data_IF_903754844231
#
_entry.id   IF_903754844231
#
_cell.length_a   1.000
_cell.length_b   1.000
_cell.length_c   1.000
_cell.angle_alpha   90.00
_cell.angle_beta   90.00
_cell.angle_gamma   90.00
#
_symmetry.space_group_name_H-M   'P 1'
#
loop_
_entity.id
_entity.type
_entity.pdbx_description
1 polymer ?
#
# COMPACT_ATOMS: atom_id res chain seq x y z
N UNK A 1 21.11 -30.48 4.46
CA UNK A 1 19.76 -30.25 3.80
C UNK A 1 18.63 -31.35 3.98
N UNK A 2 17.89 -31.10 4.60
CA UNK A 2 16.16 -31.90 4.87
C UNK A 2 15.52 -31.30 3.54
N UNK A 3 14.62 -32.49 2.69
CA UNK A 3 13.60 -31.99 1.79
C UNK A 3 12.16 -32.24 2.57
N UNK A 4 11.04 -30.96 2.40
CA UNK A 4 9.60 -31.62 2.86
C UNK A 4 8.97 -31.24 1.92
N UNK A 5 7.70 -32.33 1.95
CA UNK A 5 6.47 -32.09 0.43
C UNK A 5 5.50 -32.29 1.63
N UNK A 6 4.56 -31.32 0.91
CA UNK A 6 3.05 -30.82 1.48
C UNK A 6 2.25 -30.60 0.14
N UNK A 7 1.09 -31.18 0.30
CA UNK A 7 -0.21 -31.42 -0.57
C UNK A 7 -0.44 -30.02 -0.05
N UNK A 8 -0.99 -29.20 -1.48
CA UNK A 8 -1.59 -27.79 -1.18
C UNK A 8 -3.24 -27.92 -1.81
N UNK A 9 -3.91 -29.57 -1.98
CA UNK A 9 -5.45 -29.23 -2.20
C UNK A 9 -6.61 -28.38 -1.32
N UNK A 10 -6.94 -27.97 -1.37
CA UNK A 10 -7.89 -26.71 -1.23
C UNK A 10 -7.36 -25.17 -0.32
N UNK A 11 -5.87 -25.33 -0.38
CA UNK A 11 -4.87 -24.33 -0.20
C UNK A 11 -4.81 -23.02 -0.65
N UNK A 12 -5.25 -22.16 -0.89
CA UNK A 12 -5.36 -20.84 -0.97
C UNK A 12 -4.12 -20.11 -0.59
N UNK A 13 -3.89 -20.07 0.51
CA UNK A 13 -3.21 -18.82 1.42
C UNK A 13 -1.80 -19.48 2.10
N UNK A 14 -0.48 -19.10 1.75
CA UNK A 14 0.96 -19.97 2.76
C UNK A 14 1.57 -18.97 3.25
N UNK A 15 1.22 -19.21 4.33
CA UNK A 15 2.59 -18.31 5.55
C UNK A 15 3.55 -19.25 5.84
N UNK A 16 4.70 -18.43 5.71
CA UNK A 16 5.93 -18.92 5.74
C UNK A 16 6.58 -17.66 6.97
N UNK A 17 7.48 -18.30 7.88
CA UNK A 17 8.36 -17.77 9.26
C UNK A 17 9.60 -18.80 9.71
N UNK A 18 10.50 -17.77 9.77
CA UNK A 18 11.43 -17.93 10.28
C UNK A 18 11.88 -17.06 11.23
N UNK A 19 12.81 -17.73 12.39
CA UNK A 19 13.49 -17.09 13.44
C UNK A 19 14.60 -15.88 12.61
N UNK A 20 15.43 -16.72 12.20
CA UNK A 20 16.75 -16.29 11.20
C UNK A 20 17.12 -17.00 10.27
N UNK A 21 16.70 -17.77 9.62
CA UNK A 21 16.62 -18.28 8.18
C UNK A 21 16.78 -17.76 7.12
N UNK A 22 17.76 -17.74 6.40
CA UNK A 22 17.15 -17.09 5.04
C UNK A 22 16.43 -17.96 4.16
N UNK A 23 15.34 -17.15 3.44
CA UNK A 23 14.50 -17.72 2.87
C UNK A 23 14.25 -17.32 1.74
N UNK A 24 14.65 -18.53 0.40
CA UNK A 24 14.65 -18.32 -0.98
C UNK A 24 13.48 -18.98 -1.40
N UNK A 25 11.91 -18.04 -1.66
CA UNK A 25 10.93 -18.42 -2.24
C UNK A 25 10.61 -18.77 -3.77
N UNK A 26 10.67 -19.26 -4.78
CA UNK A 26 10.42 -19.53 -5.82
C UNK A 26 9.05 -20.47 -6.51
N UNK A 27 8.58 -19.58 -7.59
CA UNK A 27 7.14 -20.23 -7.68
C UNK A 27 7.97 -21.87 -8.72
N UNK A 28 7.18 -23.28 -8.79
CA UNK A 28 7.08 -24.03 -9.31
C UNK A 28 5.78 -24.01 -10.25
N UNK A 29 5.73 -25.58 -11.15
CA UNK A 29 5.09 -26.04 -11.96
C UNK A 29 4.18 -27.15 -11.37
N UNK A 30 4.59 -27.90 -10.31
CA UNK A 30 4.91 -28.66 -9.49
C UNK A 30 3.44 -28.80 -8.54
N UNK A 31 2.55 -29.57 -8.21
CA UNK A 31 1.30 -29.52 -7.14
C UNK A 31 1.30 -29.91 -6.36
N UNK A 32 2.75 -29.56 -5.64
CA UNK A 32 3.09 -29.30 -3.88
C UNK A 32 4.31 -28.63 -3.98
N UNK A 33 3.70 -27.85 -2.34
CA UNK A 33 4.99 -27.58 -1.57
C UNK A 33 6.32 -27.44 -1.64
N UNK A 34 7.39 -27.93 -1.97
CA UNK A 34 8.78 -28.49 -1.95
C UNK A 34 9.65 -27.60 -1.04
N UNK A 35 9.79 -27.75 -0.06
CA UNK A 35 10.39 -26.85 1.14
C UNK A 35 12.08 -27.62 1.27
N UNK A 36 13.37 -27.39 1.18
CA UNK A 36 14.59 -27.85 1.36
C UNK A 36 15.18 -26.90 2.15
N UNK A 37 15.75 -27.63 3.86
CA UNK A 37 15.90 -26.55 4.92
C UNK A 37 17.30 -27.44 5.08
N UNK A 38 18.18 -26.04 4.92
CA UNK A 38 19.53 -26.41 5.99
C UNK A 38 19.67 -26.27 7.02
N UNK A 39 20.02 -27.29 7.93
CA UNK A 39 20.07 -27.64 9.06
C UNK A 39 20.95 -28.57 9.43
N UNK A 40 21.76 -28.49 10.80
CA UNK A 40 22.99 -29.96 11.27
C UNK A 40 22.28 -30.20 12.16
N UNK A 41 20.89 -30.24 12.29
CA UNK A 41 19.59 -31.75 13.41
C UNK A 41 19.39 -32.51 12.36
N UNK A 42 19.75 -33.39 12.62
CA UNK A 42 19.46 -34.87 11.36
C UNK A 42 18.10 -35.29 12.15
N UNK A 43 17.62 -34.82 13.23
CA UNK A 43 15.38 -34.84 13.14
C UNK A 43 14.61 -33.72 13.00
N UNK A 44 15.39 -32.71 12.31
CA UNK A 44 14.61 -31.91 12.16
C UNK A 44 13.20 -31.91 11.99
N UNK A 45 12.36 -30.90 12.59
CA UNK A 45 10.97 -31.03 11.71
C UNK A 45 10.31 -29.86 11.59
N UNK A 46 10.03 -28.85 10.47
CA UNK A 46 9.07 -27.74 10.83
C UNK A 46 8.06 -27.76 11.19
N UNK A 47 7.59 -26.70 12.00
CA UNK A 47 6.02 -26.63 13.09
C UNK A 47 4.87 -26.24 11.53
N UNK A 48 4.11 -27.44 11.23
CA UNK A 48 3.22 -26.81 10.23
C UNK A 48 1.81 -26.77 11.19
N UNK A 49 0.85 -25.76 10.22
CA UNK A 49 -0.46 -26.01 11.01
C UNK A 49 -1.32 -25.62 9.93
N UNK A 50 -2.53 -26.15 9.62
CA UNK A 50 -3.42 -26.39 8.59
C UNK A 50 -4.86 -25.75 9.05
N UNK A 51 -5.18 -24.75 9.09
CA UNK A 51 -6.72 -23.95 9.11
C UNK A 51 -7.25 -23.76 8.05
N UNK A 52 -8.44 -24.22 7.37
CA UNK A 52 -9.13 -23.95 6.77
C UNK A 52 -8.24 -24.25 5.23
N UNK A 53 -8.31 -22.87 4.38
CA UNK A 53 -7.13 -22.97 3.20
C UNK A 53 -6.17 -22.48 3.35
N UNK A 54 -5.45 -22.20 4.64
CA UNK A 54 -4.27 -21.73 4.75
C UNK A 54 -3.16 -23.00 5.37
N UNK A 55 -2.39 -22.75 5.25
CA UNK A 55 -1.31 -23.70 5.16
C UNK A 55 -0.04 -22.51 6.01
N UNK A 56 0.32 -22.90 7.08
CA UNK A 56 1.34 -22.45 7.86
C UNK A 56 2.49 -23.83 8.31
N UNK A 57 3.71 -22.81 7.66
CA UNK A 57 5.17 -23.26 8.28
C UNK A 57 5.72 -22.26 8.50
N UNK A 58 5.89 -23.04 9.91
CA UNK A 58 7.10 -22.11 10.45
C UNK A 58 8.58 -22.68 10.26
N UNK A 59 9.53 -22.84 10.23
CA UNK A 59 10.92 -23.29 10.49
C UNK A 59 11.99 -22.80 11.37
N UNK A 60 11.35 -23.59 12.63
CA UNK A 60 11.79 -23.29 14.08
C UNK A 60 11.37 -24.76 14.98
N UNK A 61 12.08 -24.93 15.60
CA UNK A 61 12.37 -25.81 16.57
C UNK A 61 11.10 -25.89 17.45
N UNK A 62 10.61 -26.68 18.06
CA UNK A 62 9.24 -26.73 19.05
C UNK A 62 7.91 -25.72 18.63
N UNK A 63 6.79 -26.14 19.68
CA UNK A 63 5.63 -25.44 19.37
C UNK A 63 5.38 -24.69 20.53
N UNK A 64 5.26 -23.22 20.04
CA UNK A 64 4.34 -21.90 20.42
C UNK A 64 5.28 -20.80 20.22
N UNK A 65 4.53 -20.22 19.38
CA UNK A 65 4.69 -18.68 19.56
C UNK A 65 5.90 -18.02 18.74
N UNK A 66 5.65 -17.59 17.33
CA UNK A 66 6.83 -16.77 16.68
C UNK A 66 7.74 -15.69 17.40
N UNK A 67 6.79 -14.80 18.48
CA UNK A 67 7.69 -13.80 19.19
C UNK A 67 8.27 -14.52 20.35
N UNK A 68 8.02 -15.97 20.71
CA UNK A 68 8.81 -16.29 21.81
C UNK A 68 10.24 -17.22 21.82
N UNK A 69 9.79 -17.39 20.11
CA UNK A 69 11.42 -17.79 19.51
C UNK A 69 12.60 -16.96 19.03
N UNK A 70 11.74 -16.03 18.75
CA UNK A 70 13.21 -14.68 18.38
C UNK A 70 13.79 -14.26 19.33
N UNK A 71 14.17 -15.05 21.04
CA UNK A 71 14.64 -14.40 22.48
C UNK A 71 15.43 -15.74 22.25
N UNK A 72 15.42 -16.61 21.76
CA UNK A 72 16.40 -18.39 21.63
C UNK A 72 17.45 -18.17 21.12
N UNK A 73 18.75 -18.32 21.63
CA UNK A 73 19.95 -18.20 21.31
C UNK A 73 20.62 -18.93 20.61
N UNK A 74 19.63 -20.37 20.04
CA UNK A 74 20.11 -21.26 19.06
C UNK A 74 19.06 -21.40 18.17
N UNK A 75 19.03 -20.86 17.07
CA UNK A 75 18.50 -21.00 15.80
C UNK A 75 19.11 -22.13 14.85
N UNK A 76 18.55 -23.29 14.51
CA UNK A 76 19.23 -24.68 14.07
C UNK A 76 19.18 -24.45 12.69
N UNK A 77 18.61 -23.26 12.00
CA UNK A 77 18.15 -23.49 10.28
C UNK A 77 18.67 -22.34 10.11
N UNK A 78 19.47 -22.76 8.74
CA UNK A 78 20.68 -21.76 8.01
C UNK A 78 19.91 -20.88 7.02
N UNK A 79 19.56 -21.95 5.89
CA UNK A 79 18.73 -21.67 5.10
C UNK A 79 17.76 -22.82 4.31
N UNK A 80 16.62 -21.86 3.93
CA UNK A 80 15.13 -22.95 3.09
C UNK A 80 15.41 -21.75 2.27
N UNK A 81 15.11 -22.98 1.16
CA UNK A 81 14.48 -22.84 -0.14
C UNK A 81 13.15 -23.62 -0.17
N UNK A 82 12.21 -22.63 -0.94
CA UNK A 82 11.15 -23.06 -1.01
C UNK A 82 10.46 -22.95 -2.25
N UNK A 83 9.78 -24.00 -3.21
CA UNK A 83 9.05 -24.10 -4.28
C UNK A 83 7.39 -24.15 -3.54
N UNK A 84 6.69 -23.23 -4.49
CA UNK A 84 5.64 -23.00 -4.14
C UNK A 84 4.81 -23.14 -5.45
N UNK A 85 3.50 -23.65 -5.56
CA UNK A 85 2.83 -23.95 -6.55
C UNK A 85 1.85 -23.01 -7.29
N UNK A 86 1.77 -22.69 -8.70
CA UNK A 86 0.70 -21.92 -8.91
C UNK A 86 -0.62 -21.38 -8.63
N UNK A 87 -1.07 -22.55 -7.80
CA UNK A 87 -2.40 -22.73 -7.04
C UNK A 87 -2.16 -21.30 -5.79
N UNK A 88 -1.56 -21.43 -5.07
CA UNK A 88 -1.52 -20.50 -4.43
C UNK A 88 -1.47 -19.42 -4.42
N UNK A 89 -2.82 -18.19 -4.36
CA UNK A 89 -3.03 -17.07 -4.58
C UNK A 89 -2.32 -16.16 -3.71
N UNK A 90 -2.32 -16.58 -2.37
CA UNK A 90 -1.94 -15.72 -1.07
C UNK A 90 -0.51 -15.81 -0.64
N UNK A 91 0.34 -15.43 -0.71
CA UNK A 91 1.80 -15.56 0.11
C UNK A 91 2.62 -14.63 0.84
N UNK A 92 2.28 -15.09 1.92
CA UNK A 92 3.32 -14.25 3.84
C UNK A 92 4.22 -14.73 3.84
N UNK A 93 5.49 -13.82 3.90
CA UNK A 93 6.50 -14.50 4.35
C UNK A 93 7.50 -13.18 5.24
N UNK A 94 7.66 -14.47 6.43
CA UNK A 94 8.08 -13.54 7.69
C UNK A 94 9.60 -13.94 8.43
N UNK A 95 10.62 -12.85 8.72
CA UNK A 95 11.60 -13.76 9.45
C UNK A 95 11.77 -12.36 10.19
N UNK A 96 12.48 -13.14 11.06
CA UNK A 96 13.02 -11.56 12.44
C UNK A 96 14.29 -11.56 12.21
N UNK A 97 15.52 -12.27 11.66
CA UNK A 97 17.27 -12.21 11.46
C UNK A 97 17.71 -12.37 9.82
N UNK A 98 17.04 -13.26 9.50
CA UNK A 98 17.14 -13.60 7.96
C UNK A 98 17.19 -12.65 6.73
N UNK A 99 17.58 -12.92 5.44
CA UNK A 99 17.15 -12.13 4.33
C UNK A 99 15.52 -13.41 3.84
N UNK A 100 15.19 -12.52 3.15
CA UNK A 100 14.11 -12.76 2.35
C UNK A 100 14.46 -12.74 0.43
N UNK A 101 14.47 -13.63 -0.20
CA UNK A 101 14.08 -13.97 -2.02
C UNK A 101 12.87 -14.44 -2.48
N UNK A 102 12.12 -13.66 -2.99
CA UNK A 102 11.09 -14.01 -3.04
C UNK A 102 11.02 -13.42 -5.07
N UNK A 103 10.76 -14.61 -5.78
CA UNK A 103 10.87 -14.62 -7.60
C UNK A 103 9.79 -15.02 -8.26
N UNK A 104 9.62 -14.42 -9.08
CA UNK A 104 8.89 -15.53 -10.34
C UNK A 104 7.28 -15.39 -10.25
N UNK A 105 6.45 -14.86 -9.03
CA UNK A 105 5.30 -15.27 -8.48
C UNK A 105 3.93 -14.18 -9.46
N UNK A 106 2.94 -14.90 -9.82
CA UNK A 106 1.89 -14.48 -10.12
C UNK A 106 0.59 -14.73 -8.86
N UNK A 107 0.41 -13.79 -7.83
CA UNK A 107 -0.58 -14.21 -6.79
C UNK A 107 -1.37 -12.91 -6.63
N UNK A 108 -2.90 -13.33 -5.76
CA UNK A 108 -3.68 -12.45 -5.51
C UNK A 108 -3.31 -11.11 -4.31
N UNK A 109 -2.34 -11.97 -3.33
CA UNK A 109 -1.36 -10.62 -2.41
C UNK A 109 -0.56 -11.30 -1.80
N UNK A 110 0.74 -10.50 -1.97
CA UNK A 110 1.83 -10.82 -1.16
C UNK A 110 2.59 -9.82 -0.45
N UNK A 111 2.40 -10.20 1.22
CA UNK A 111 3.04 -9.80 2.00
C UNK A 111 4.11 -10.10 2.97
N UNK A 112 5.06 -9.20 2.90
CA UNK A 112 6.58 -9.69 3.67
C UNK A 112 7.00 -8.74 4.62
N UNK A 113 7.16 -9.34 5.92
CA UNK A 113 7.69 -8.56 7.23
C UNK A 113 8.95 -9.34 6.99
N UNK A 114 10.30 -8.48 7.41
CA UNK A 114 11.35 -8.71 8.07
C UNK A 114 12.04 -7.64 9.26
N UNK A 115 12.42 -8.65 10.49
CA UNK A 115 12.94 -7.39 11.52
C UNK A 115 14.80 -6.98 11.30
N UNK A 116 15.24 -7.85 10.91
CA UNK A 116 16.43 -7.70 10.55
C UNK A 116 17.17 -8.36 9.61
N UNK A 117 18.20 -7.78 8.35
CA UNK A 117 17.69 -8.81 7.31
C UNK A 117 16.97 -8.07 6.02
N UNK A 118 17.61 -8.22 5.09
CA UNK A 118 17.18 -7.81 3.85
C UNK A 118 15.78 -8.25 3.16
N UNK A 119 14.77 -7.98 2.25
CA UNK A 119 14.05 -8.29 1.61
C UNK A 119 14.04 -8.09 -0.14
N UNK A 120 14.32 -8.74 -0.85
CA UNK A 120 14.42 -9.22 -2.48
C UNK A 120 12.78 -10.03 -2.81
N UNK A 121 12.25 -8.82 -3.76
CA UNK A 121 11.16 -9.35 -4.33
C UNK A 121 11.52 -8.73 -5.76
N UNK A 122 11.29 -9.58 -6.75
CA UNK A 122 11.51 -10.34 -8.10
C UNK A 122 10.94 -10.74 -8.85
N UNK A 123 10.37 -10.00 -10.21
CA UNK A 123 9.85 -10.83 -11.57
C UNK A 123 8.59 -11.39 -10.88
N UNK A 124 7.62 -10.13 -10.34
CA UNK A 124 6.58 -11.00 -9.29
C UNK A 124 5.54 -9.71 -9.63
N UNK A 125 3.99 -10.46 -9.62
CA UNK A 125 3.01 -9.68 -10.01
C UNK A 125 1.76 -10.35 -8.93
N UNK A 126 1.33 -9.06 -8.55
CA UNK A 126 0.49 -8.90 -7.36
C UNK A 126 -0.57 -7.77 -7.97
N UNK A 127 -1.91 -7.77 -7.37
CA UNK A 127 -2.21 -6.34 -7.34
C UNK A 127 -2.04 -5.39 -6.02
N UNK A 128 -1.98 -6.36 -4.71
CA UNK A 128 -1.70 -5.81 -3.60
C UNK A 128 -0.36 -6.36 -2.81
N UNK A 129 0.95 -5.36 -2.69
CA UNK A 129 2.04 -6.16 -2.07
C UNK A 129 2.06 -4.99 -1.17
N UNK A 130 2.90 -5.74 -0.12
CA UNK A 130 2.38 -4.94 1.19
C UNK A 130 4.24 -5.54 2.32
N UNK A 131 4.97 -4.85 2.06
CA UNK A 131 6.44 -5.04 2.66
C UNK A 131 6.83 -4.20 3.47
N UNK A 132 6.97 -4.50 5.00
CA UNK A 132 7.73 -4.31 5.90
C UNK A 132 9.17 -4.47 6.73
N UNK A 133 9.97 -3.75 7.04
CA UNK A 133 11.44 -3.61 7.33
C UNK A 133 11.34 -3.06 8.35
N UNK A 134 11.99 -3.21 9.58
CA UNK A 134 12.94 -2.17 10.68
C UNK A 134 13.90 -2.40 10.61
N UNK A 135 15.18 -3.24 10.27
CA UNK A 135 16.34 -2.65 10.15
C UNK A 135 16.97 -4.00 8.81
N UNK A 136 16.80 -2.92 7.62
CA UNK A 136 17.37 -3.54 6.53
C UNK A 136 16.46 -3.09 5.27
N UNK A 137 17.28 -3.59 4.43
CA UNK A 137 16.73 -2.57 2.76
C UNK A 137 15.91 -3.49 2.24
N UNK A 138 15.07 -2.65 1.69
CA UNK A 138 13.52 -3.31 0.96
C UNK A 138 13.87 -2.64 -0.62
N UNK A 139 13.90 -3.85 -1.60
CA UNK A 139 14.36 -3.92 -2.73
C UNK A 139 13.14 -5.14 -3.55
N UNK A 140 12.55 -3.36 -4.43
CA UNK A 140 11.34 -4.72 -5.44
C UNK A 140 11.85 -4.47 -7.00
N UNK A 141 12.27 -5.23 -7.20
CA UNK A 141 12.79 -5.36 -9.37
C UNK A 141 11.69 -5.44 -10.00
N UNK A 142 11.60 -5.19 -10.94
CA UNK A 142 10.71 -5.91 -11.99
C UNK A 142 9.58 -6.21 -11.61
N UNK A 143 8.74 -5.84 -10.74
CA UNK A 143 7.57 -6.53 -10.16
C UNK A 143 6.50 -5.33 -10.67
N UNK A 144 5.03 -5.58 -10.43
CA UNK A 144 4.01 -4.55 -10.86
C UNK A 144 2.74 -5.09 -9.95
N UNK A 145 2.17 -3.85 -9.22
CA UNK A 145 0.88 -4.21 -8.57
C UNK A 145 -0.44 -2.59 -8.86
N UNK A 146 -0.85 -2.53 -7.94
CA UNK A 146 -1.85 -1.68 -8.53
C UNK A 146 -1.98 -0.82 -6.55
N UNK A 147 -1.72 -1.42 -5.49
CA UNK A 147 -2.04 -1.13 -3.84
C UNK A 147 -0.32 -1.48 -3.54
N UNK A 148 0.71 -0.96 -3.16
CA UNK A 148 1.90 -1.21 -2.60
C UNK A 148 1.92 0.00 -1.48
N UNK A 149 2.16 -1.18 -0.57
CA UNK A 149 2.52 -0.31 1.09
C UNK A 149 4.06 -0.84 1.57
N UNK A 150 4.86 0.14 1.16
CA UNK A 150 6.21 -0.09 1.92
C UNK A 150 6.78 0.81 3.08
N UNK A 151 6.93 -0.11 4.27
CA UNK A 151 7.28 0.41 5.80
C UNK A 151 8.42 -0.01 6.34
N UNK A 152 9.64 1.05 6.58
CA UNK A 152 10.72 0.81 7.23
C UNK A 152 11.18 1.77 7.82
N UNK A 153 11.85 1.07 9.44
CA UNK A 153 12.46 2.46 10.44
C UNK A 153 13.42 2.68 10.06
N UNK A 154 14.44 1.65 9.54
CA UNK A 154 16.14 1.61 9.32
C UNK A 154 15.90 0.72 8.24
N UNK A 155 16.78 1.65 7.07
CA UNK A 155 16.88 0.97 5.57
C UNK A 155 16.72 1.70 4.39
N UNK A 156 16.63 1.16 3.34
CA UNK A 156 16.59 1.95 2.18
C UNK A 156 15.50 0.74 1.88
N UNK A 157 14.57 2.21 0.71
CA UNK A 157 13.61 1.36 0.06
C UNK A 157 13.82 1.40 -1.14
N UNK A 158 14.20 0.53 -2.25
CA UNK A 158 13.97 0.61 -3.75
C UNK A 158 12.98 0.49 -4.60
N UNK A 159 12.83 0.34 -5.19
CA UNK A 159 11.46 0.03 -6.53
C UNK A 159 11.72 0.63 -7.87
N UNK A 160 12.49 -0.66 -8.44
CA UNK A 160 13.23 -0.73 -9.67
C UNK A 160 11.63 -1.17 -10.42
N UNK A 161 12.53 -0.43 -11.44
CA UNK A 161 11.72 -0.83 -13.13
C UNK A 161 9.98 -1.09 -13.26
N UNK A 162 9.71 0.28 -12.38
CA UNK A 162 8.21 0.01 -11.98
C UNK A 162 7.36 0.62 -13.83
N UNK A 163 6.57 -0.10 -14.14
CA UNK A 163 5.92 0.29 -15.79
C UNK A 163 4.87 1.21 -15.28
N UNK A 164 4.92 2.27 -16.17
CA UNK A 164 3.30 3.57 -15.45
C UNK A 164 2.49 2.84 -15.75
N UNK A 165 1.54 2.44 -15.01
CA UNK A 165 0.10 2.13 -14.72
C UNK A 165 -0.60 3.20 -13.46
N UNK A 166 -2.22 2.65 -13.60
CA UNK A 166 -3.19 2.99 -12.58
C UNK A 166 -2.68 2.60 -11.31
N UNK A 167 -2.13 3.02 -10.48
CA UNK A 167 -1.50 2.41 -9.23
C UNK A 167 -1.71 3.65 -8.04
N UNK A 168 -2.00 2.87 -6.79
CA UNK A 168 -1.24 3.31 -5.25
C UNK A 168 0.10 3.38 -4.82
N UNK A 169 0.57 4.00 -4.72
CA UNK A 169 2.43 3.47 -3.99
C UNK A 169 2.50 4.30 -2.87
N UNK A 170 2.67 3.93 -1.39
CA UNK A 170 2.72 4.20 -0.36
C UNK A 170 4.20 3.94 0.46
N UNK A 171 5.29 4.57 0.62
CA UNK A 171 6.33 4.06 1.17
C UNK A 171 6.65 5.04 2.57
N UNK A 172 6.41 4.56 3.75
CA UNK A 172 7.04 5.06 4.75
C UNK A 172 8.49 4.51 5.34
N UNK A 173 9.49 5.71 5.56
CA UNK A 173 10.40 5.20 6.42
C UNK A 173 10.86 6.73 7.58
N UNK A 174 11.61 5.72 8.55
CA UNK A 174 12.34 6.83 9.93
C UNK A 174 13.24 7.52 9.35
N UNK A 175 14.55 6.75 8.96
CA UNK A 175 15.68 6.99 8.76
C UNK A 175 16.10 5.79 7.27
N UNK A 176 16.60 6.30 6.25
CA UNK A 176 15.87 5.53 4.82
C UNK A 176 16.29 6.45 3.69
N UNK A 177 16.99 5.82 2.74
CA UNK A 177 16.10 7.04 1.17
C UNK A 177 15.55 6.39 0.74
N UNK A 178 14.38 6.68 0.15
CA UNK A 178 13.35 6.09 -0.72
C UNK A 178 13.88 6.32 -2.59
N UNK A 179 13.86 5.17 -3.22
CA UNK A 179 14.40 5.66 -4.53
C UNK A 179 13.15 4.80 -5.33
N UNK A 180 12.61 5.05 -6.16
CA UNK A 180 11.80 5.22 -7.15
C UNK A 180 12.05 5.23 -8.80
N UNK A 181 12.37 4.10 -9.73
CA UNK A 181 12.43 3.98 -10.90
C UNK A 181 11.71 3.86 -11.98
N UNK A 182 11.01 4.25 -12.69
CA UNK A 182 9.84 4.06 -13.85
C UNK A 182 10.68 3.68 -14.73
N UNK A 183 10.06 2.83 -15.52
CA UNK A 183 10.74 1.95 -17.22
C UNK A 183 9.47 3.27 -18.13
N UNK A 184 9.01 4.14 -17.96
CA UNK A 184 8.52 4.98 -18.79
C UNK A 184 8.20 6.41 -18.15
N UNK A 185 7.46 6.98 -18.87
CA UNK A 185 6.55 8.31 -17.98
C UNK A 185 5.59 8.56 -17.43
N UNK A 186 5.37 8.40 -16.49
CA UNK A 186 3.88 8.36 -15.49
C UNK A 186 3.19 9.59 -15.42
N UNK A 187 1.67 9.48 -15.49
CA UNK A 187 0.88 10.94 -14.74
C UNK A 187 0.95 10.61 -13.56
N UNK A 188 1.48 11.00 -12.89
CA UNK A 188 1.18 10.48 -11.36
C UNK A 188 1.16 11.93 -10.57
N UNK A 189 0.66 11.95 -9.46
CA UNK A 189 0.37 13.02 -8.56
C UNK A 189 1.23 12.48 -7.40
N UNK A 190 2.04 13.03 -6.61
CA UNK A 190 3.31 13.21 -5.59
C UNK A 190 3.12 13.57 -4.02
N UNK A 191 2.80 12.97 -3.15
CA UNK A 191 3.06 13.80 -2.12
C UNK A 191 4.35 13.43 -1.58
N UNK A 192 5.00 13.87 -1.37
CA UNK A 192 6.50 14.43 -0.30
C UNK A 192 6.71 14.68 0.33
N UNK A 193 6.99 14.10 1.66
CA UNK A 193 7.23 14.81 2.78
C UNK A 193 8.57 14.41 3.86
N UNK A 194 9.66 14.91 3.91
CA UNK A 194 10.38 15.16 4.98
C UNK A 194 10.81 15.55 5.61
N UNK A 195 11.53 15.43 7.13
CA UNK A 195 11.61 16.69 7.94
C UNK A 195 13.26 16.69 7.36
N UNK A 196 13.96 15.68 6.99
CA UNK A 196 15.56 16.21 6.36
C UNK A 196 15.78 15.67 5.63
N UNK A 197 16.89 15.83 4.50
CA UNK A 197 17.11 15.12 3.21
C UNK A 197 16.20 15.98 1.94
N UNK A 198 16.79 15.61 0.68
CA UNK A 198 16.63 16.27 -0.72
C UNK A 198 15.19 15.35 -1.19
N UNK A 199 14.55 16.30 -2.05
CA UNK A 199 13.61 15.45 -3.36
C UNK A 199 14.16 15.65 -4.76
N UNK A 200 15.09 14.44 -4.94
CA UNK A 200 15.91 14.26 -6.13
C UNK A 200 14.97 13.82 -6.94
N UNK A 201 14.40 14.26 -8.20
CA UNK A 201 13.45 13.82 -9.12
C UNK A 201 14.32 14.16 -11.04
N UNK A 202 14.43 13.19 -11.59
CA UNK A 202 14.53 13.55 -13.04
C UNK A 202 13.01 13.67 -14.12
N UNK A 203 12.47 13.54 -13.19
CA UNK A 203 10.99 13.92 -13.76
C UNK A 203 10.48 15.35 -13.96
N UNK A 204 10.19 15.82 -15.13
CA UNK A 204 9.65 17.47 -14.77
C UNK A 204 8.52 17.83 -14.02
N UNK A 205 8.67 17.77 -12.60
CA UNK A 205 7.59 17.84 -11.58
C UNK A 205 7.31 19.59 -11.02
N UNK A 206 5.97 19.86 -11.28
CA UNK A 206 5.47 21.06 -10.95
C UNK A 206 5.22 20.73 -9.23
N UNK A 207 5.74 21.39 -8.27
CA UNK A 207 5.72 21.83 -7.09
C UNK A 207 4.12 22.61 -6.96
N UNK A 208 3.19 21.97 -6.55
CA UNK A 208 1.63 22.77 -6.21
C UNK A 208 1.38 23.15 -4.89
N UNK A 209 1.87 22.46 -3.78
CA UNK A 209 1.98 23.09 -2.31
C UNK A 209 3.35 22.87 -2.02
N UNK A 210 3.50 22.90 -0.18
CA UNK A 210 4.35 22.98 0.38
C UNK A 210 5.32 21.05 0.25
N UNK A 211 4.35 20.37 0.60
CA UNK A 211 4.33 19.14 0.18
C UNK A 211 4.23 18.13 -0.65
N UNK A 212 3.24 18.90 -1.86
CA UNK A 212 2.05 18.37 -2.88
C UNK A 212 3.12 18.43 -4.30
N UNK A 213 3.67 17.64 -5.23
CA UNK A 213 4.14 17.67 -6.37
C UNK A 213 3.26 17.42 -7.28
N UNK A 214 3.31 17.52 -8.72
CA UNK A 214 2.39 17.08 -9.65
C UNK A 214 3.02 16.73 -10.92
N UNK A 215 2.80 15.79 -11.49
CA UNK A 215 3.91 15.38 -12.86
C UNK A 215 2.76 15.69 -13.75
N UNK A 216 2.83 16.35 -14.94
CA UNK A 216 1.65 16.73 -16.03
C UNK A 216 2.44 16.80 -17.30
N UNK A 217 2.55 16.13 -18.09
CA UNK A 217 3.29 15.79 -19.39
C UNK A 217 2.37 17.34 -20.40
N UNK A 218 3.49 18.34 -20.93
CA UNK A 218 2.12 19.29 -21.58
C UNK A 218 1.43 18.62 -22.28
N UNK A 219 1.62 18.00 -22.92
CA UNK A 219 0.54 17.11 -23.93
C UNK A 219 -0.62 16.71 -23.67
N UNK A 220 -0.59 16.35 -21.93
CA UNK A 220 -1.81 16.00 -21.43
C UNK A 220 -2.97 16.81 -20.88
N UNK A 221 -2.91 17.98 -21.23
CA UNK A 221 -4.29 18.94 -21.20
C UNK A 221 -5.47 18.40 -20.85
N UNK A 222 -5.85 18.06 -19.53
CA UNK A 222 -7.47 17.38 -18.83
C UNK A 222 -7.27 16.12 -18.72
N UNK A 223 -6.75 15.16 -18.48
CA UNK A 223 -6.57 13.88 -18.34
C UNK A 223 -6.01 13.85 -16.71
N UNK A 224 -6.88 13.49 -15.87
CA UNK A 224 -6.83 13.12 -14.16
C UNK A 224 -5.65 12.05 -14.20
N UNK A 225 -4.75 12.42 -13.25
CA UNK A 225 -3.59 11.77 -12.76
C UNK A 225 -4.13 10.11 -12.46
N UNK A 226 -3.36 8.88 -13.24
CA UNK A 226 -3.45 7.65 -12.90
C UNK A 226 -2.94 7.23 -11.70
N UNK A 227 -1.84 7.81 -11.56
CA UNK A 227 -0.89 6.77 -9.99
C UNK A 227 -0.79 8.10 -9.00
N UNK A 228 -0.59 7.27 -7.92
CA UNK A 228 -0.48 8.13 -6.78
C UNK A 228 0.57 8.09 -5.97
N UNK A 229 1.35 8.61 -5.15
CA UNK A 229 2.88 8.42 -4.62
C UNK A 229 2.62 8.94 -3.52
N UNK A 230 2.57 8.43 -2.48
CA UNK A 230 3.10 8.67 -1.32
C UNK A 230 4.17 8.30 -0.71
N UNK A 231 5.10 9.47 -0.34
CA UNK A 231 6.33 8.99 0.13
C UNK A 231 6.83 9.84 1.75
N UNK A 232 7.37 9.43 2.47
CA UNK A 232 7.56 9.94 3.70
C UNK A 232 8.45 9.52 4.17
N UNK A 233 9.41 10.23 4.90
CA UNK A 233 10.30 10.25 5.24
C UNK A 233 10.65 11.00 6.77
N UNK A 234 11.44 10.71 7.60
CA UNK A 234 12.10 11.70 8.48
C UNK A 234 13.36 11.96 8.23
N UNK A 235 14.11 11.42 8.28
CA UNK A 235 15.43 11.84 7.56
C UNK A 235 15.90 10.56 6.17
N UNK A 236 16.76 11.37 5.40
CA UNK A 236 16.87 10.53 4.00
C UNK A 236 16.08 11.22 2.70
N UNK A 237 16.93 10.46 1.24
CA UNK A 237 16.40 11.59 0.08
C UNK A 237 15.66 10.46 -0.42
N UNK A 238 14.93 11.46 -1.14
CA UNK A 238 13.10 10.89 -1.47
C UNK A 238 13.67 11.14 -3.17
N UNK A 239 13.63 10.14 -4.12
CA UNK A 239 14.51 9.70 -5.44
C UNK A 239 13.63 9.01 -6.49
N UNK A 240 13.15 10.21 -7.57
CA UNK A 240 12.32 9.55 -8.10
C UNK A 240 13.12 9.53 -9.93
N UNK A 241 13.05 8.67 -10.36
CA UNK A 241 13.89 8.72 -11.47
C UNK A 241 12.93 8.06 -13.20
N UNK A 242 13.40 8.68 -14.14
CA UNK A 242 12.52 7.84 -15.07
C UNK A 242 13.60 7.49 -15.61
N UNK A 243 13.84 5.97 -16.21
CA UNK A 243 14.62 5.31 -17.25
C UNK A 243 13.99 4.29 -18.26
N UNK A 244 13.54 5.02 -19.21
CA UNK A 244 13.45 4.80 -20.63
C UNK A 244 13.61 3.81 -21.35
N UNK A 245 15.18 3.24 -20.89
CA UNK A 245 16.47 2.31 -21.63
C UNK A 245 15.98 1.37 -20.69
N UNK A 246 15.24 1.48 -19.53
CA UNK A 246 15.22 0.28 -19.05
C UNK A 246 14.09 -0.98 -19.75
N UNK A 247 14.37 -2.34 -19.50
CA UNK A 247 13.19 -3.34 -19.65
C UNK A 247 12.23 -3.22 -18.40
N UNK A 248 11.29 -2.80 -18.99
CA UNK A 248 10.14 -2.84 -18.21
C UNK A 248 9.76 -4.42 -17.29
N UNK A 249 9.44 -4.32 -15.85
CA UNK A 249 8.93 -5.59 -15.34
C UNK A 249 8.29 -6.54 -15.97
N UNK A 250 7.88 -7.38 -14.95
CA UNK A 250 7.14 -8.41 -15.33
C UNK A 250 5.67 -8.01 -15.31
N UNK A 251 5.19 -8.25 -16.71
CA UNK A 251 3.70 -7.35 -16.82
C UNK A 251 2.75 -8.63 -16.42
N UNK A 252 1.66 -7.82 -16.04
CA UNK A 252 0.49 -8.37 -15.71
C UNK A 252 -0.13 -9.21 -16.87
N UNK A 253 -0.28 -11.11 -16.90
CA UNK A 253 -1.13 -11.68 -18.03
C UNK A 253 -2.20 -10.85 -18.58
N UNK A 254 -3.18 -10.18 -17.71
CA UNK A 254 -4.31 -9.78 -17.79
C UNK A 254 -4.13 -8.58 -17.81
N UNK A 255 -4.33 -7.53 -18.13
CA UNK A 255 -4.41 -6.11 -17.76
C UNK A 255 -5.38 -5.73 -16.52
N UNK A 256 -4.97 -5.13 -15.91
CA UNK A 256 -5.85 -5.47 -13.97
C UNK A 256 -7.06 -4.42 -14.37
N UNK A 257 -8.13 -4.95 -13.43
CA UNK A 257 -9.33 -4.92 -13.99
C UNK A 257 -9.68 -3.30 -13.44
N UNK A 258 -10.50 -2.58 -14.40
CA UNK A 258 -10.79 -1.05 -14.40
C UNK A 258 -11.15 -0.76 -13.49
N UNK A 259 -10.72 -0.10 -12.22
CA UNK A 259 -11.57 0.63 -11.46
C UNK A 259 -13.02 1.43 -11.75
N UNK A 260 -13.71 1.23 -10.82
CA UNK A 260 -14.84 2.08 -11.06
C UNK A 260 -14.58 3.14 -10.85
N UNK A 261 -15.41 4.62 -11.49
CA UNK A 261 -15.14 5.76 -10.91
C UNK A 261 -15.36 6.30 -9.33
N UNK A 262 -15.96 5.47 -8.62
CA UNK A 262 -16.72 5.58 -7.61
C UNK A 262 -15.22 5.25 -6.36
N UNK A 263 -14.86 4.00 -6.87
CA UNK A 263 -13.65 3.58 -6.23
C UNK A 263 -12.28 4.57 -7.02
N UNK A 264 -12.64 5.12 -7.64
CA UNK A 264 -11.35 6.49 -7.95
C UNK A 264 -12.00 7.73 -7.57
N UNK A 265 -12.78 8.13 -7.57
CA UNK A 265 -13.29 9.33 -6.45
C UNK A 265 -13.08 8.91 -4.88
N UNK A 266 -13.14 7.82 -4.34
CA UNK A 266 -12.88 7.88 -2.89
C UNK A 266 -11.20 7.26 -2.93
N UNK A 267 -10.77 6.88 -3.53
CA UNK A 267 -9.24 7.01 -3.61
C UNK A 267 -8.50 8.40 -4.04
N UNK A 268 -9.13 9.29 -4.59
CA UNK A 268 -8.93 10.79 -4.77
C UNK A 268 -9.16 12.06 -3.18
N UNK A 269 -10.33 11.50 -2.86
CA UNK A 269 -10.20 11.94 -1.91
C UNK A 269 -9.28 11.41 -0.71
N UNK A 270 -9.24 10.27 -0.35
CA UNK A 270 -8.59 9.87 0.19
C UNK A 270 -7.28 10.48 0.60
N UNK A 271 -6.46 10.46 -1.03
CA UNK A 271 -5.06 11.62 -1.19
C UNK A 271 -4.81 12.44 -0.59
N UNK A 272 -6.43 13.03 -1.36
CA UNK A 272 -6.06 14.37 -1.15
C UNK A 272 -5.94 15.05 0.56
N UNK A 273 -6.72 14.08 1.09
CA UNK A 273 -6.61 14.13 2.76
C UNK A 273 -5.36 14.39 2.95
N UNK A 274 -4.10 13.77 2.39
CA UNK A 274 -2.74 13.75 2.49
C UNK A 274 -1.98 14.89 2.71
N UNK A 275 -2.59 15.75 1.07
CA UNK A 275 -1.83 16.69 1.05
C UNK A 275 -1.68 17.79 1.99
N UNK A 276 -2.82 17.53 2.76
CA UNK A 276 -2.96 18.74 3.94
C UNK A 276 -2.08 18.23 5.65
N UNK A 277 -1.40 18.31 6.00
CA UNK A 277 -0.72 18.21 6.75
C UNK A 277 -1.90 18.16 8.66
N UNK A 278 -1.80 17.74 9.34
CA UNK A 278 -3.00 17.59 10.70
C UNK A 278 -2.59 18.87 11.35
N UNK A 279 -1.40 19.65 11.08
CA UNK A 279 -1.73 20.76 11.71
C UNK A 279 -2.51 21.99 11.12
N UNK A 280 -2.29 22.00 9.68
CA UNK A 280 -2.84 22.15 8.66
C UNK A 280 -4.56 22.55 8.63
N UNK A 281 -4.91 20.88 8.49
CA UNK A 281 -6.38 20.34 8.57
C UNK A 281 -6.88 21.18 10.19
N UNK A 282 -6.33 20.88 11.47
CA UNK A 282 -6.81 21.85 12.73
C UNK A 282 -6.87 23.63 12.45
N UNK A 283 -6.16 23.64 11.68
CA UNK A 283 -5.95 25.07 11.78
C UNK A 283 -7.45 25.25 10.69
N UNK A 284 -7.71 24.90 9.35
CA UNK A 284 -8.82 24.76 8.54
C UNK A 284 -10.10 24.25 8.85
N UNK A 285 -10.15 23.27 9.82
CA UNK A 285 -11.29 22.77 10.56
C UNK A 285 -11.74 24.23 11.86
N UNK A 286 -11.18 24.73 12.25
CA UNK A 286 -11.04 25.65 13.54
C UNK A 286 -11.77 26.70 12.81
N UNK A 287 -11.22 27.19 11.66
CA UNK A 287 -11.93 28.04 10.64
C UNK A 287 -13.54 28.12 10.22
N UNK A 288 -13.42 26.53 9.87
CA UNK A 288 -14.77 26.01 10.09
C UNK A 288 -15.60 26.19 10.77
N UNK A 289 -15.51 26.03 11.73
CA UNK A 289 -16.50 25.80 13.22
C UNK A 289 -16.27 27.98 13.58
N UNK A 290 -15.69 28.34 12.63
CA UNK A 290 -16.10 29.34 13.17
C UNK A 290 -14.86 30.45 14.70
N UNK A 291 -13.89 29.27 14.81
CA UNK A 291 -13.14 29.29 16.12
C UNK A 291 -11.97 30.41 15.98
N UNK A 292 -11.70 30.41 14.52
CA UNK A 292 -10.77 31.39 13.73
C UNK A 292 -11.32 32.16 12.54
N UNK A 293 -10.44 33.28 12.77
CA UNK A 293 -10.55 34.07 11.28
C UNK A 293 -9.92 33.78 10.32
N UNK A 294 -10.54 33.80 9.03
CA UNK A 294 -9.83 34.01 7.91
C UNK A 294 -8.72 34.53 8.08
N UNK A 295 -8.07 35.87 8.48
CA UNK A 295 -7.13 36.94 8.65
C UNK A 295 -6.13 36.23 9.59
N UNK A 296 -6.26 35.60 11.04
CA UNK A 296 -6.07 34.22 11.74
C UNK A 296 -5.37 33.33 10.95
N UNK A 297 -5.97 32.79 10.01
CA UNK A 297 -6.12 31.47 9.61
C UNK A 297 -4.69 31.64 8.75
N UNK A 298 -5.26 32.72 7.70
CA UNK A 298 -3.91 33.12 6.44
C UNK A 298 -2.44 33.64 7.39
N UNK A 299 -2.32 34.02 8.81
CA UNK A 299 -1.44 34.15 9.63
C UNK A 299 -0.89 32.84 9.79
N UNK A 300 -1.81 32.12 10.39
CA UNK A 300 -1.16 30.58 10.78
C UNK A 300 -0.75 29.88 9.82
N UNK A 301 -0.78 29.49 8.51
CA UNK A 301 -0.89 29.38 7.74
C UNK A 301 0.75 29.44 6.70
N UNK A 302 0.71 30.95 6.92
CA UNK A 302 1.88 31.46 6.64
C UNK A 302 3.08 31.44 7.66
N UNK A 303 3.08 31.16 9.37
CA UNK A 303 3.71 30.62 9.95
C UNK A 303 4.29 29.08 10.10
N UNK A 304 2.96 28.39 9.61
CA UNK A 304 3.97 27.10 8.99
C UNK A 304 4.24 27.06 7.29
N UNK A 305 4.42 27.93 7.08
CA UNK A 305 5.63 28.46 5.93
C UNK A 305 4.81 27.90 4.71
N UNK A 306 3.52 27.81 4.48
CA UNK A 306 2.73 28.39 3.23
C UNK A 306 2.62 29.81 2.80
N UNK A 307 3.09 29.64 0.84
CA UNK A 307 3.24 30.83 0.37
C UNK A 307 1.97 31.53 0.33
N UNK A 308 1.59 33.24 0.12
CA UNK A 308 0.40 33.88 0.13
C UNK A 308 -0.59 33.00 -0.86
N UNK A 309 -0.12 32.08 -2.26
CA UNK A 309 -0.44 31.94 -3.62
C UNK A 309 -1.25 30.44 -2.93
N UNK A 310 -0.90 29.30 -2.13
CA UNK A 310 -0.52 28.60 -1.63
C UNK A 310 -2.33 28.20 -0.55
N UNK A 311 -1.79 29.57 0.38
CA UNK A 311 -3.10 29.79 1.38
C UNK A 311 -4.50 30.27 0.34
N UNK A 312 -4.22 30.86 -0.60
CA UNK A 312 -5.82 31.29 -1.22
C UNK A 312 -6.39 29.54 -1.86
N UNK A 313 -5.33 29.00 -2.65
CA UNK A 313 -5.77 27.86 -2.61
C UNK A 313 -6.30 26.59 -1.72
N UNK A 314 -5.31 26.73 -0.42
CA UNK A 314 -6.27 25.98 0.58
C UNK A 314 -7.32 26.37 0.90
N UNK A 315 -7.51 27.98 1.24
CA UNK A 315 -9.18 28.28 1.54
C UNK A 315 -10.02 28.34 0.63
N UNK A 316 -9.75 28.07 -0.73
CA UNK A 316 -10.75 28.10 -1.58
C UNK A 316 -11.68 26.74 -1.77
N UNK A 317 -10.20 25.17 -1.82
CA UNK A 317 -10.92 23.92 -1.57
C UNK A 317 -11.42 23.53 -0.37
N UNK A 318 -11.33 24.47 0.90
CA UNK A 318 -11.95 23.79 2.20
C UNK A 318 -13.80 24.74 2.19
N UNK A 319 -13.61 25.90 1.13
CA UNK A 319 -15.04 26.05 0.95
C UNK A 319 -15.83 25.48 0.08
N UNK A 320 -15.25 24.88 -1.03
CA UNK A 320 -15.75 23.75 -2.01
C UNK A 320 -16.21 22.46 -0.70
N UNK A 321 -15.61 21.75 -0.38
CA UNK A 321 -15.65 21.16 0.41
C UNK A 321 -17.19 21.35 1.34
N UNK A 322 -17.00 22.46 1.80
CA UNK A 322 -18.36 23.04 2.95
C UNK A 322 -19.14 23.04 1.76
N UNK A 323 -19.68 23.47 0.78
CA UNK A 323 -20.24 23.53 -0.31
C UNK A 323 -21.06 21.90 -0.45
N UNK A 324 -20.28 21.11 -0.58
CA UNK A 324 -20.43 20.04 -1.07
C UNK A 324 -20.88 18.90 0.17
N UNK A 325 -20.66 19.34 1.40
CA UNK A 325 -21.11 18.67 2.20
C UNK A 325 -22.73 18.77 2.88
N UNK A 326 -22.68 20.59 2.55
CA UNK A 326 -24.44 20.91 2.73
C UNK A 326 -24.70 20.74 1.67
N UNK A 327 -24.51 20.34 0.34
CA UNK A 327 -24.73 19.67 -0.75
C UNK A 327 -26.00 18.37 -0.58
N UNK A 328 -24.65 17.45 -0.09
CA UNK A 328 -24.82 16.04 0.36
C UNK A 328 -25.97 15.53 2.01
N UNK A 329 -25.47 16.72 2.75
CA UNK A 329 -27.18 17.17 3.66
C UNK A 329 -28.38 17.38 3.11
N UNK A 330 -28.25 18.35 2.28
CA UNK A 330 -29.71 18.40 1.88
C UNK A 330 -29.67 17.67 0.94
N UNK A 331 -29.19 16.63 -0.45
CA UNK A 331 -29.71 15.48 -0.67
C UNK A 331 -30.35 14.40 0.43
N UNK A 332 -29.41 13.79 1.16
CA UNK A 332 -29.90 13.18 1.98
C UNK A 332 -31.03 13.19 2.94
N UNK A 333 -31.53 14.10 3.23
CA UNK A 333 -32.57 14.97 3.53
C UNK A 333 -33.97 15.66 2.40
N UNK A 334 -34.03 15.12 1.28
CA UNK A 334 -34.78 15.12 0.45
C UNK A 334 -34.63 14.08 0.02
N UNK A 335 -34.04 12.83 -0.12
CA UNK A 335 -34.24 11.22 -0.21
C UNK A 335 -35.39 11.22 0.89
N UNK A 336 -34.30 11.66 2.39
CA UNK A 336 -35.65 10.83 3.53
C UNK A 336 -37.25 11.69 3.69
N UNK A 337 -37.29 12.32 3.00
CA UNK A 337 -38.71 13.30 2.25
C UNK A 337 -39.40 13.00 1.74
N UNK A 338 -38.89 12.11 0.88
CA UNK A 338 -39.62 11.74 -0.16
C UNK A 338 -40.09 10.41 0.00
N UNK A 339 -39.32 9.37 0.72
CA UNK A 339 -39.52 8.10 1.35
C UNK A 339 -40.99 8.19 2.21
N UNK A 340 -40.95 9.08 3.14
CA UNK A 340 -41.67 9.97 4.13
C UNK A 340 -43.23 10.12 3.23
N UNK A 341 -42.89 10.74 2.29
CA UNK A 341 -44.42 10.94 2.09
C UNK A 341 -44.81 9.99 0.84
N UNK A 342 -44.35 9.15 0.60
CA UNK A 342 -44.77 7.63 -0.34
C UNK A 342 -45.10 6.79 0.65
N UNK A 343 -44.63 6.68 2.05
CA UNK A 343 -45.50 6.36 3.31
C UNK A 343 -46.95 6.67 3.81
N UNK A 344 -46.87 7.52 3.61
CA UNK A 344 -48.20 8.99 3.88
C UNK A 344 -49.52 8.82 2.77
N UNK A 345 -48.87 8.36 1.50
CA UNK A 345 -50.05 8.46 0.52
C UNK A 345 -50.32 6.96 0.36
N UNK A 346 -49.89 5.85 0.83
CA UNK A 346 -50.54 4.47 0.68
C UNK A 346 -51.41 4.05 2.36
N UNK A 347 -51.23 4.72 3.42
CA UNK A 347 -51.75 4.77 4.16
C UNK A 347 -53.15 5.74 4.64
N UNK A 348 -53.28 6.44 3.67
CA UNK A 348 -54.85 7.03 3.58
C UNK A 348 -55.83 6.44 2.33
N UNK A 349 -55.03 5.50 1.60
CA UNK A 349 -56.16 4.66 0.57
C UNK A 349 -56.31 2.95 0.81
N UNK A 350 -55.63 2.87 2.23
CA UNK A 350 -56.05 1.66 2.27
C UNK A 350 -57.28 1.83 3.72
N UNK A 351 -57.91 2.79 4.08
CA UNK A 351 -58.87 2.87 5.12
C UNK A 351 -60.41 2.65 4.63
N UNK A 352 -60.72 2.63 3.48
CA UNK A 352 -62.01 3.15 3.18
C UNK A 352 -62.73 1.55 2.02
N UNK A 353 -61.81 0.76 2.15
CA UNK A 353 -62.64 -0.64 1.69
C UNK A 353 -63.24 -1.80 2.87
N UNK A 354 -63.74 -1.20 4.26
CA UNK A 354 -64.31 -1.79 4.88
C UNK A 354 -65.44 -1.49 5.32
N UNK A 355 -66.38 -0.92 4.78
CA UNK A 355 -67.40 -0.87 5.16
C UNK A 355 -68.49 -0.56 3.84
N UNK A 356 -69.05 -1.84 3.36
CA UNK A 356 -70.68 -1.89 2.27
C UNK A 356 -70.46 -2.95 1.85
N UNK A 357 -71.27 -3.65 1.53
CA UNK A 357 -71.83 -4.74 0.79
C UNK A 357 -71.75 -6.26 0.96
#
# INVERSE_FOLDING_TARGET
MIEFRYDVKNIKKLKLSSASADMTVQRTEDNEIIAKVDTDEADYQPFIDKSGSTLTIRFQKGGKGFLENIFRKNNDVDEVFIQVPRSIGELQVNTASGDISIEGFELDSLKATVVSGDLRIEDSVSPDFSCNSVSGDVRIRNCNFRSFSGNSVSGDIFVENLPPLERELWISTVSGDARIIYTGKPKLEAVFSSVSGEIITSAPMTKRNKKHYSFYYEHFSGEEANEKLKIQSVSGDLILNINEAGTAGASFKTPPRRISHEERESRNREFESLIIDEETEKTLNLLKEGKLTEEYTRKFLQVMGYKPEEIEHLLAMNQEVKQNEEAKADSETTENKEEITEEKTESETGEDEKKGG
#
